data_IF_301894955984
#
_entry.id   IF_301894955984
#
_cell.length_a   1.000
_cell.length_b   1.000
_cell.length_c   1.000
_cell.angle_alpha   90.00
_cell.angle_beta   90.00
_cell.angle_gamma   90.00
#
_symmetry.space_group_name_H-M   'P 1'
#
loop_
_entity.id
_entity.type
_entity.pdbx_description
1 polymer ?
#
# COMPACT_ATOMS: atom_id res chain seq x y z
N UNK A 1 -8.38 14.42 -6.16
CA UNK A 1 -8.31 13.14 -5.29
C UNK A 1 -7.71 13.18 -3.52
N UNK A 2 -8.92 13.01 -2.88
CA UNK A 2 -8.59 12.68 -1.48
C UNK A 2 -8.72 10.83 -0.90
N UNK A 3 -8.10 11.15 0.37
CA UNK A 3 -8.23 9.62 0.81
C UNK A 3 -9.65 9.52 1.51
N UNK A 4 -10.53 9.88 1.45
CA UNK A 4 -12.14 10.38 1.83
C UNK A 4 -12.74 9.85 0.67
N UNK A 5 -11.96 10.27 -0.84
CA UNK A 5 -12.89 9.75 -1.81
C UNK A 5 -12.22 7.69 -1.87
N UNK A 6 -11.77 7.28 -1.28
CA UNK A 6 -11.20 6.03 -1.04
C UNK A 6 -12.45 5.43 -0.57
N UNK A 7 -12.63 5.87 0.59
CA UNK A 7 -14.33 5.60 1.45
C UNK A 7 -14.86 5.09 1.06
N UNK A 8 -15.65 6.27 0.22
CA UNK A 8 -16.49 6.56 -0.55
C UNK A 8 -16.58 5.67 -1.70
N UNK A 9 -15.58 5.03 -2.55
CA UNK A 9 -15.25 3.94 -3.29
C UNK A 9 -15.65 2.39 -2.80
N UNK A 10 -14.92 2.54 -1.55
CA UNK A 10 -14.87 1.09 -0.93
C UNK A 10 -16.41 0.39 -0.58
N UNK A 11 -17.16 1.88 0.21
CA UNK A 11 -18.63 1.96 0.49
C UNK A 11 -19.30 1.47 -0.45
N UNK A 12 -19.30 1.78 -1.54
CA UNK A 12 -20.00 1.69 -3.02
C UNK A 12 -19.54 0.87 -3.79
N UNK A 13 -18.68 -0.47 -3.58
CA UNK A 13 -18.91 -1.87 -3.93
C UNK A 13 -19.30 -2.90 -3.33
N UNK A 14 -19.40 -3.97 -3.74
CA UNK A 14 -19.96 -5.45 -3.17
C UNK A 14 -19.26 -5.40 -1.46
N UNK A 15 -19.41 -5.73 -0.61
CA UNK A 15 -18.82 -5.72 0.64
C UNK A 15 -17.75 -6.47 0.56
N UNK A 16 -16.32 -6.14 0.69
CA UNK A 16 -15.52 -6.93 0.68
C UNK A 16 -14.97 -7.59 1.66
N UNK A 17 -14.14 -8.73 2.33
CA UNK A 17 -14.08 -9.59 3.29
C UNK A 17 -12.46 -9.21 3.53
N UNK A 18 -12.33 -8.91 4.99
CA UNK A 18 -11.06 -8.18 5.84
C UNK A 18 -10.81 -9.67 6.04
N UNK A 19 -9.57 -10.51 6.26
CA UNK A 19 -9.16 -10.96 6.91
C UNK A 19 -7.71 -10.74 7.99
N UNK A 20 -8.54 -10.65 9.08
CA UNK A 20 -6.98 -9.77 10.25
C UNK A 20 -6.69 -11.12 11.29
N UNK A 21 -5.37 -10.87 11.31
CA UNK A 21 -4.50 -11.97 11.51
C UNK A 21 -4.10 -11.54 13.00
N UNK A 22 -4.04 -12.02 14.02
CA UNK A 22 -4.15 -11.88 15.38
C UNK A 22 -4.50 -10.49 15.72
N UNK A 23 -5.85 -10.59 15.87
CA UNK A 23 -6.82 -9.03 15.85
C UNK A 23 -7.22 -8.82 17.32
N UNK A 24 -6.54 -9.55 18.29
CA UNK A 24 -6.49 -9.25 19.72
C UNK A 24 -5.54 -8.14 20.20
N UNK A 25 -6.08 -7.06 19.57
CA UNK A 25 -5.67 -5.46 19.86
C UNK A 25 -6.47 -4.25 19.55
N UNK A 26 -6.62 -3.09 20.82
CA UNK A 26 -7.38 -2.53 20.97
C UNK A 26 -7.00 -1.87 19.72
N UNK A 27 -6.41 -0.78 18.85
CA UNK A 27 -5.96 -0.09 17.61
C UNK A 27 -6.35 -0.75 16.54
N UNK A 28 -6.42 -2.22 16.69
CA UNK A 28 -6.93 -2.97 15.32
C UNK A 28 -8.43 -3.11 15.95
N UNK A 29 -8.76 -3.28 16.82
CA UNK A 29 -10.55 -3.53 16.89
C UNK A 29 -11.06 -2.21 16.84
N UNK A 30 -10.27 -0.85 16.94
CA UNK A 30 -10.97 0.29 17.08
C UNK A 30 -10.92 0.56 15.32
N UNK A 31 -10.25 0.05 14.66
CA UNK A 31 -10.12 0.29 13.32
C UNK A 31 -10.95 -0.48 12.23
N UNK A 32 -11.39 -1.61 12.99
CA UNK A 32 -12.33 -2.31 11.97
C UNK A 32 -13.68 -2.26 13.02
N UNK A 33 -13.95 -1.42 13.77
CA UNK A 33 -14.87 -0.95 14.28
C UNK A 33 -15.39 0.24 13.41
N UNK A 34 -14.50 1.88 13.25
CA UNK A 34 -14.68 2.67 12.64
C UNK A 34 -14.74 2.08 10.99
N UNK A 35 -14.18 1.01 10.82
CA UNK A 35 -14.34 0.47 8.98
C UNK A 35 -15.81 0.16 9.07
N UNK A 36 -16.18 -0.53 10.36
CA UNK A 36 -17.99 -1.28 9.74
C UNK A 36 -18.64 0.24 9.91
N UNK A 37 -18.55 1.30 10.62
CA UNK A 37 -19.33 2.02 10.85
C UNK A 37 -19.60 2.73 9.48
N UNK A 38 -18.61 2.95 8.63
CA UNK A 38 -18.37 3.59 7.32
C UNK A 38 -18.74 2.37 6.29
N UNK A 39 -19.26 1.32 6.68
CA UNK A 39 -19.70 -0.02 6.10
C UNK A 39 -18.54 -0.18 4.60
N UNK A 40 -17.30 0.05 5.26
CA UNK A 40 -15.92 0.05 4.51
C UNK A 40 -16.08 -1.95 4.03
N UNK A 41 -15.81 -2.57 4.74
CA UNK A 41 -15.94 -3.70 4.71
C UNK A 41 -16.48 -5.03 5.77
N UNK A 42 -16.19 -6.05 5.78
CA UNK A 42 -17.04 -7.52 6.57
C UNK A 42 -15.44 -7.68 6.97
N UNK A 43 -15.31 -8.61 8.38
CA UNK A 43 -14.50 -9.19 9.12
C UNK A 43 -14.22 -10.24 9.94
N UNK A 44 -13.15 -11.08 9.47
CA UNK A 44 -12.91 -12.17 9.97
C UNK A 44 -11.88 -12.00 10.88
N UNK A 45 -11.86 -12.15 11.94
CA UNK A 45 -10.95 -11.95 13.08
C UNK A 45 -10.02 -13.22 13.69
N UNK A 46 -8.93 -13.33 13.41
CA UNK A 46 -8.42 -14.46 13.85
C UNK A 46 -7.74 -14.40 15.09
N UNK A 47 -7.90 -15.25 16.25
CA UNK A 47 -6.98 -15.23 17.29
C UNK A 47 -7.15 -15.66 18.88
N UNK A 48 -6.85 -15.26 19.66
CA UNK A 48 -7.95 -15.73 20.72
C UNK A 48 -9.57 -15.15 20.75
N UNK A 49 -10.10 -15.97 20.87
CA UNK A 49 -11.86 -15.90 20.83
C UNK A 49 -11.78 -14.96 21.98
N UNK A 50 -11.50 -15.02 23.11
CA UNK A 50 -12.13 -14.21 24.44
C UNK A 50 -11.73 -12.95 24.31
N UNK A 51 -10.37 -12.79 24.16
CA UNK A 51 -9.82 -11.46 23.40
C UNK A 51 -10.26 -10.40 22.74
N UNK A 52 -10.52 -11.34 22.09
CA UNK A 52 -11.15 -10.43 20.54
C UNK A 52 -12.54 -10.06 21.29
N UNK A 53 -13.60 -10.82 21.64
CA UNK A 53 -14.86 -10.84 21.83
C UNK A 53 -15.01 -9.77 23.11
N UNK A 54 -13.96 -9.86 24.22
CA UNK A 54 -14.11 -8.95 24.93
C UNK A 54 -13.93 -7.30 24.45
N UNK A 55 -12.76 -7.14 23.97
CA UNK A 55 -12.63 -5.92 22.85
C UNK A 55 -13.70 -5.85 21.94
N UNK A 56 -13.98 -6.61 21.20
CA UNK A 56 -15.65 -6.12 20.41
C UNK A 56 -16.71 -5.08 21.44
N UNK A 57 -16.72 -6.08 22.54
CA UNK A 57 -17.62 -5.39 23.46
C UNK A 57 -17.45 -3.83 23.93
N UNK A 58 -16.49 -3.64 24.06
CA UNK A 58 -15.92 -2.31 24.57
C UNK A 58 -16.28 -1.11 23.59
N UNK A 59 -16.27 -1.59 22.06
CA UNK A 59 -16.82 -0.87 21.26
C UNK A 59 -17.77 -0.76 20.88
N UNK A 60 -19.33 -1.92 21.62
CA UNK A 60 -20.68 -1.83 21.31
C UNK A 60 -20.59 -2.66 19.80
N UNK A 61 -19.51 -3.31 19.43
CA UNK A 61 -20.02 -4.60 18.42
C UNK A 61 -20.10 -6.27 18.96
N UNK A 62 -20.36 -6.98 18.46
CA UNK A 62 -20.38 -8.36 18.58
C UNK A 62 -20.28 -9.14 17.49
N UNK A 63 -20.32 -10.60 17.02
CA UNK A 63 -20.70 -10.84 15.92
C UNK A 63 -21.80 -10.91 15.92
N UNK A 64 -21.54 -10.80 14.27
CA UNK A 64 -22.65 -10.69 13.37
C UNK A 64 -22.32 -10.76 11.34
N UNK A 65 -23.47 -10.83 10.57
CA UNK A 65 -23.24 -10.71 9.03
C UNK A 65 -21.85 -9.83 8.94
N UNK A 66 -21.14 -8.92 9.56
CA UNK A 66 -20.30 -8.12 9.36
C UNK A 66 -18.89 -8.55 10.11
N UNK A 67 -18.96 -9.31 11.43
CA UNK A 67 -17.64 -9.51 11.93
C UNK A 67 -17.93 -11.18 12.57
N UNK A 68 -17.02 -11.66 12.18
CA UNK A 68 -16.85 -13.44 12.20
C UNK A 68 -15.69 -13.59 12.79
N UNK A 69 -15.58 -14.01 14.16
CA UNK A 69 -14.26 -14.30 15.19
C UNK A 69 -14.00 -15.61 15.23
N UNK A 70 -12.64 -16.29 14.88
CA UNK A 70 -12.41 -17.35 14.26
C UNK A 70 -11.05 -17.92 15.37
N UNK A 71 -11.48 -18.81 15.95
CA UNK A 71 -10.61 -18.92 17.51
C UNK A 71 -9.38 -19.82 16.72
N UNK A 72 -8.20 -19.24 17.24
CA UNK A 72 -6.73 -19.57 16.78
C UNK A 72 -6.09 -20.09 18.40
N UNK A 73 -5.10 -21.34 18.06
CA UNK A 73 -4.39 -21.51 19.38
C UNK A 73 -3.24 -20.60 19.45
N UNK A 74 -2.75 -20.12 18.59
CA UNK A 74 -1.51 -19.48 18.44
C UNK A 74 -1.49 -18.45 17.60
N UNK A 75 -0.95 -17.41 17.77
CA UNK A 75 -0.30 -16.16 16.73
C UNK A 75 0.00 -16.60 15.22
N UNK A 76 0.89 -18.00 14.89
CA UNK A 76 1.10 -18.61 14.15
C UNK A 76 0.04 -19.22 13.07
N UNK A 77 -0.75 -19.88 13.83
CA UNK A 77 -2.55 -20.20 13.22
C UNK A 77 -3.19 -19.55 12.74
N UNK A 78 -2.94 -17.91 13.34
CA UNK A 78 -4.13 -17.48 13.14
C UNK A 78 -3.56 -16.38 11.91
N UNK A 79 -1.87 -16.15 11.76
CA UNK A 79 -1.72 -16.36 10.63
C UNK A 79 -1.97 -17.03 9.24
N UNK A 80 -1.60 -18.26 9.60
CA UNK A 80 -1.71 -19.28 7.82
C UNK A 80 -3.37 -19.15 8.05
N UNK A 81 -4.53 -19.08 9.02
CA UNK A 81 -5.78 -19.18 8.76
C UNK A 81 -6.26 -18.07 8.08
N UNK A 82 -5.80 -16.61 8.38
CA UNK A 82 -6.20 -15.83 7.65
C UNK A 82 -5.58 -15.42 6.59
N UNK A 83 -4.57 -16.10 6.03
CA UNK A 83 -3.83 -16.08 4.95
C UNK A 83 -4.45 -17.60 3.95
N UNK A 84 -5.26 -18.52 4.70
CA UNK A 84 -5.77 -19.52 3.59
C UNK A 84 -6.83 -18.57 3.35
N UNK A 85 -7.78 -18.23 4.00
CA UNK A 85 -9.00 -17.92 3.82
C UNK A 85 -8.88 -16.87 2.73
N UNK A 86 -7.96 -16.21 2.71
CA UNK A 86 -7.57 -15.10 1.12
C UNK A 86 -7.11 -15.98 0.23
N UNK A 87 -6.50 -17.10 0.24
CA UNK A 87 -5.99 -17.68 -0.77
C UNK A 87 -7.20 -18.78 -1.15
N UNK A 88 -8.64 -18.72 -0.42
CA UNK A 88 -9.36 -19.76 -0.70
C UNK A 88 -10.68 -18.71 -1.31
N UNK A 89 -10.63 -17.51 -1.17
CA UNK A 89 -11.63 -16.42 -1.82
C UNK A 89 -12.53 -16.60 -0.54
N UNK A 90 -12.43 -16.44 0.48
CA UNK A 90 -13.34 -16.29 2.31
C UNK A 90 -13.16 -15.18 2.05
N UNK A 91 -11.90 -14.81 1.93
CA UNK A 91 -11.51 -13.20 2.36
C UNK A 91 -10.64 -12.13 0.87
N UNK A 92 -10.87 -11.07 0.68
CA UNK A 92 -10.31 -10.25 -0.21
C UNK A 92 -9.31 -9.69 -0.09
N UNK A 93 -9.16 -9.35 1.49
CA UNK A 93 -7.91 -8.34 1.55
C UNK A 93 -7.34 -9.01 2.84
N UNK A 94 -6.14 -9.22 3.31
CA UNK A 94 -5.17 -9.56 4.62
C UNK A 94 -4.99 -8.71 4.97
N UNK A 95 -5.49 -8.35 6.67
CA UNK A 95 -4.54 -7.09 7.78
C UNK A 95 -3.77 -7.77 9.14
N UNK A 96 -2.80 -7.38 8.79
CA UNK A 96 -1.97 -7.90 10.29
C UNK A 96 -2.31 -7.11 11.11
N UNK A 97 -2.92 -8.07 11.93
CA UNK A 97 -2.97 -7.43 13.71
C UNK A 97 -1.64 -7.73 14.52
N UNK A 98 -1.95 -8.13 15.74
CA UNK A 98 -0.71 -7.89 16.68
C UNK A 98 0.27 -9.05 17.06
N UNK A 99 0.68 -9.06 15.07
CA UNK A 99 1.72 -10.01 14.71
C UNK A 99 3.06 -9.48 14.24
N UNK A 100 4.25 -9.71 14.58
CA UNK A 100 5.79 -9.12 14.06
C UNK A 100 4.94 -9.38 12.82
N UNK A 101 5.75 -8.45 11.58
CA UNK A 101 5.76 -8.64 10.37
C UNK A 101 6.34 -9.37 9.58
N UNK A 102 7.87 -9.87 10.38
CA UNK A 102 8.54 -11.25 9.71
C UNK A 102 7.34 -12.61 9.89
N UNK A 103 6.69 -12.46 10.56
CA UNK A 103 5.68 -13.43 11.10
C UNK A 103 4.78 -13.97 9.96
N UNK A 104 4.02 -12.81 9.84
CA UNK A 104 2.62 -12.54 9.16
C UNK A 104 3.82 -12.47 7.36
N UNK A 105 4.55 -12.11 7.32
CA UNK A 105 5.48 -12.32 5.75
C UNK A 105 6.25 -13.85 5.61
N UNK A 106 6.53 -14.24 6.41
CA UNK A 106 6.24 -16.09 6.53
C UNK A 106 5.23 -16.63 6.42
N UNK A 107 4.19 -16.43 6.46
CA UNK A 107 2.98 -17.09 6.11
C UNK A 107 2.69 -16.60 5.30
N UNK A 108 2.23 -15.25 4.12
CA UNK A 108 2.04 -14.96 3.30
C UNK A 108 2.94 -15.32 2.06
N UNK A 109 4.47 -16.10 2.43
CA UNK A 109 5.34 -15.82 1.61
C UNK A 109 5.08 -17.68 1.70
N UNK A 110 4.40 -18.19 2.04
CA UNK A 110 4.43 -19.87 2.18
C UNK A 110 3.92 -20.49 0.42
N UNK A 111 4.87 -21.48 0.33
CA UNK A 111 5.02 -21.72 -1.54
C UNK A 111 3.51 -22.56 -1.56
N UNK A 112 2.82 -23.77 -0.32
CA UNK A 112 2.30 -24.28 -1.07
C UNK A 112 0.52 -24.05 0.09
N UNK A 113 0.48 -22.98 0.30
CA UNK A 113 -0.27 -22.27 1.15
C UNK A 113 -0.81 -20.65 0.88
N UNK A 114 0.08 -19.58 0.98
CA UNK A 114 0.48 -18.34 0.25
C UNK A 114 -0.02 -18.34 -0.38
N UNK A 115 -0.13 -16.75 -0.63
CA UNK A 115 -0.03 -15.21 -1.23
C UNK A 115 0.65 -15.37 -2.34
N UNK A 116 1.94 -16.02 -2.98
CA UNK A 116 3.05 -15.22 -3.65
C UNK A 116 2.43 -15.50 -5.28
N UNK A 117 2.25 -14.39 -6.08
CA UNK A 117 1.80 -14.10 -7.10
C UNK A 117 3.11 -14.15 -8.44
N UNK A 118 3.97 -14.38 -7.72
CA UNK A 118 5.32 -14.46 -8.71
C UNK A 118 5.98 -13.28 -8.79
N UNK A 119 5.31 -11.84 -8.84
CA UNK A 119 5.98 -10.86 -8.79
C UNK A 119 6.74 -10.40 -7.71
N UNK A 120 7.33 -9.74 -7.41
CA UNK A 120 8.05 -9.23 -6.22
C UNK A 120 6.89 -8.48 -5.12
N UNK A 121 6.95 -8.86 -4.03
CA UNK A 121 6.06 -7.85 -2.93
C UNK A 121 6.48 -6.26 -2.76
N UNK A 122 5.56 -5.56 -2.36
CA UNK A 122 6.28 -4.24 -2.79
C UNK A 122 5.47 -3.20 -1.79
N UNK A 123 5.59 -2.03 -1.33
CA UNK A 123 4.98 -1.66 -0.35
C UNK A 123 4.45 -0.11 -1.07
N UNK A 124 3.47 0.21 -1.58
CA UNK A 124 2.51 1.28 -1.92
C UNK A 124 1.84 2.09 -0.66
N UNK A 125 2.44 3.58 -0.67
CA UNK A 125 1.59 4.45 0.09
C UNK A 125 0.96 5.60 -0.40
N UNK A 126 -0.08 5.66 -0.40
CA UNK A 126 -1.09 7.28 -0.81
C UNK A 126 -0.72 8.29 0.06
N UNK A 127 -0.71 9.77 -0.19
CA UNK A 127 -0.50 10.62 0.48
C UNK A 127 -1.17 11.76 0.37
N UNK A 128 -1.99 12.07 1.32
CA UNK A 128 -2.95 13.31 1.36
C UNK A 128 -1.81 14.37 1.74
N UNK A 129 -1.69 15.45 1.44
CA UNK A 129 -0.75 16.62 1.62
C UNK A 129 -1.70 18.10 1.67
N UNK A 130 -1.47 18.70 2.35
CA UNK A 130 -2.35 20.03 2.60
C UNK A 130 -1.63 20.79 1.62
N UNK A 131 -2.68 21.26 0.97
CA UNK A 131 -2.59 22.02 -0.40
C UNK A 131 -1.90 21.49 -1.26
N UNK A 132 -1.92 20.49 -1.30
CA UNK A 132 -1.38 19.83 -3.01
C UNK A 132 -2.91 19.20 -3.44
N UNK A 133 -3.23 19.13 -4.67
CA UNK A 133 -4.61 18.84 -5.53
C UNK A 133 -4.97 17.90 -5.39
N UNK A 134 -3.95 16.43 -5.36
CA UNK A 134 -3.77 15.40 -5.76
C UNK A 134 -3.22 14.37 -4.55
N UNK A 135 -3.27 13.09 -4.71
CA UNK A 135 -2.95 11.91 -3.97
C UNK A 135 -1.45 11.57 -4.53
N UNK A 136 -0.62 11.51 -3.87
CA UNK A 136 0.79 11.42 -4.30
C UNK A 136 1.22 9.53 -3.69
N UNK A 137 1.15 9.08 -4.60
CA UNK A 137 1.77 7.58 -4.31
C UNK A 137 3.66 7.59 -3.88
N UNK A 138 4.31 7.07 -2.90
CA UNK A 138 5.71 6.73 -2.60
C UNK A 138 5.89 4.78 -2.56
N UNK A 139 6.66 4.60 -3.41
CA UNK A 139 7.10 3.37 -3.34
C UNK A 139 8.56 3.27 -4.00
N UNK A 140 9.21 2.15 -3.17
CA UNK A 140 8.88 1.13 -1.69
C UNK A 140 9.49 1.83 -0.93
N UNK A 141 8.78 2.04 0.24
CA UNK A 141 9.39 2.26 1.39
C UNK A 141 9.79 1.57 2.69
N UNK A 142 9.06 0.50 2.50
CA UNK A 142 9.11 -0.37 4.23
C UNK A 142 8.75 -2.13 3.38
N UNK A 143 9.98 -2.38 2.00
CA UNK A 143 9.53 -3.85 2.02
C UNK A 143 10.65 -4.14 1.01
N UNK A 144 11.45 -3.34 -0.17
CA UNK A 144 12.19 -3.59 -0.57
C UNK A 144 13.95 -2.90 -0.39
N UNK A 145 14.93 -3.36 0.68
CA UNK A 145 15.94 -2.79 0.62
C UNK A 145 16.97 -2.00 -0.47
N UNK A 146 17.20 -2.09 -1.63
CA UNK A 146 17.96 -1.75 -2.73
C UNK A 146 17.34 -2.22 -3.95
N UNK A 147 16.43 -2.36 -4.35
CA UNK A 147 15.88 -3.20 -5.22
C UNK A 147 16.70 -2.66 -6.76
N UNK A 148 16.69 -4.25 -7.07
CA UNK A 148 17.47 -3.90 -8.39
C UNK A 148 16.45 -3.50 -10.16
N UNK A 149 16.83 -3.01 -10.95
CA UNK A 149 16.09 -2.29 -12.40
C UNK A 149 14.83 -3.11 -12.56
N UNK A 150 15.04 -4.78 -12.34
CA UNK A 150 13.58 -5.60 -12.49
C UNK A 150 12.80 -5.40 -11.51
N UNK A 151 13.48 -5.23 -9.98
CA UNK A 151 12.28 -5.58 -9.19
C UNK A 151 11.86 -4.27 -8.67
N UNK A 152 12.47 -2.66 -9.17
CA UNK A 152 11.70 -1.85 -9.18
C UNK A 152 10.73 -1.67 -10.45
N UNK A 153 11.42 -2.32 -11.74
CA UNK A 153 10.04 -2.45 -12.67
C UNK A 153 8.87 -3.07 -12.02
N UNK A 154 9.14 -4.09 -11.34
CA UNK A 154 7.69 -4.68 -11.13
C UNK A 154 7.15 -4.16 -10.06
N UNK A 155 7.83 -3.34 -8.86
CA UNK A 155 7.64 -2.54 -7.58
C UNK A 155 6.17 -1.50 -9.00
N UNK A 156 7.01 -0.55 -9.63
CA UNK A 156 6.34 -0.05 -10.59
C UNK A 156 4.65 -0.73 -11.16
N UNK A 157 5.04 -1.59 -11.88
CA UNK A 157 3.70 -2.44 -12.35
C UNK A 157 2.89 -2.44 -10.53
N UNK A 158 3.05 -3.15 -9.76
CA UNK A 158 2.10 -3.10 -8.23
C UNK A 158 1.64 -1.82 -8.27
N UNK A 159 2.27 -1.32 -8.26
CA UNK A 159 2.02 0.74 -7.66
C UNK A 159 1.04 0.85 -8.97
N UNK A 160 1.68 0.72 -10.26
CA UNK A 160 0.53 1.21 -11.25
C UNK A 160 -1.15 0.68 -10.89
N UNK A 161 -0.98 -1.04 -11.13
CA UNK A 161 -2.18 -1.57 -10.93
C UNK A 161 -3.55 -0.79 -9.87
N UNK A 162 -2.58 -0.61 -8.43
CA UNK A 162 -3.27 0.16 -6.97
C UNK A 162 -3.63 0.99 -7.39
N UNK A 163 -2.86 2.52 -8.60
CA UNK A 163 -3.54 3.65 -8.68
C UNK A 163 -4.23 3.50 -9.59
N UNK A 164 -4.40 2.87 -10.64
CA UNK A 164 -5.29 2.58 -11.32
C UNK A 164 -6.47 1.99 -10.71
N UNK A 165 -6.51 1.13 -9.92
CA UNK A 165 -7.82 0.57 -9.61
C UNK A 165 -8.71 1.52 -8.62
N UNK A 166 -8.13 2.70 -8.08
CA UNK A 166 -8.63 3.87 -7.45
C UNK A 166 -9.30 5.15 -8.39
N UNK A 167 -8.95 5.08 -10.01
CA UNK A 167 -9.47 5.73 -10.85
C UNK A 167 -8.25 6.91 -11.54
N UNK A 168 -7.11 6.47 -11.37
CA UNK A 168 -5.86 7.11 -11.95
C UNK A 168 -5.46 6.71 -13.44
N UNK A 169 -6.32 6.48 -14.44
CA UNK A 169 -6.29 5.90 -15.69
C UNK A 169 -4.96 5.30 -16.54
N UNK A 170 -3.93 6.78 -16.28
CA UNK A 170 -2.97 6.95 -16.90
C UNK A 170 -1.60 6.85 -15.92
N UNK A 171 -1.37 6.55 -15.26
CA UNK A 171 -0.16 6.95 -13.65
C UNK A 171 0.94 7.99 -13.95
N UNK A 172 1.48 9.13 -13.81
CA UNK A 172 2.42 9.09 -14.30
C UNK A 172 3.80 8.79 -12.83
N UNK A 173 4.78 8.18 -13.94
CA UNK A 173 6.03 7.39 -12.72
C UNK A 173 7.22 8.39 -12.55
N UNK A 174 7.80 8.79 -11.70
CA UNK A 174 8.95 9.67 -11.29
C UNK A 174 9.67 8.31 -10.66
N UNK A 175 10.64 7.88 -11.35
CA UNK A 175 12.04 7.19 -10.52
C UNK A 175 12.48 8.86 -10.04
N UNK A 176 12.72 8.57 -8.64
CA UNK A 176 13.40 9.46 -7.95
C UNK A 176 15.25 9.83 -7.87
N UNK A 177 15.62 10.45 -8.24
CA UNK A 177 17.00 10.82 -8.28
C UNK A 177 17.76 12.16 -7.05
N UNK A 178 18.51 12.56 -7.34
CA UNK A 178 19.08 13.43 -6.69
C UNK A 178 19.49 14.63 -7.87
N UNK A 179 19.59 13.98 -9.10
CA UNK A 179 20.04 14.93 -10.28
C UNK A 179 18.68 14.39 -11.65
N UNK A 180 18.90 15.18 -12.63
CA UNK A 180 17.89 15.28 -13.50
C UNK A 180 18.71 14.60 -15.41
N UNK A 181 19.93 14.33 -14.85
CA UNK A 181 21.10 13.91 -15.68
C UNK A 181 21.33 12.08 -15.25
N UNK A 182 21.94 11.25 -16.62
CA UNK A 182 22.27 10.04 -16.23
C UNK A 182 23.76 10.08 -15.65
N UNK A 183 23.94 9.88 -15.00
CA UNK A 183 25.20 9.84 -13.81
C UNK A 183 25.98 8.60 -13.67
N UNK A 184 26.89 7.61 -14.17
CA UNK A 184 27.48 6.80 -14.28
C UNK A 184 27.74 6.27 -12.83
N UNK A 185 28.08 7.62 -12.26
CA UNK A 185 28.63 7.38 -10.56
C UNK A 185 27.29 6.96 -9.67
N UNK A 186 26.13 7.26 -10.27
CA UNK A 186 24.99 7.44 -9.13
C UNK A 186 23.74 6.70 -9.62
N UNK A 187 23.82 5.05 -9.10
CA UNK A 187 22.70 3.98 -10.02
C UNK A 187 21.76 4.48 -10.27
N UNK A 188 21.25 4.98 -9.07
CA UNK A 188 19.52 5.78 -9.31
C UNK A 188 19.39 6.34 -11.02
N UNK A 189 20.05 7.37 -11.08
CA UNK A 189 20.12 7.82 -12.52
C UNK A 189 20.11 6.62 -13.49
N UNK A 190 20.99 5.74 -13.60
CA UNK A 190 21.08 4.70 -14.52
C UNK A 190 19.76 3.71 -14.32
N UNK A 191 19.29 3.25 -13.32
CA UNK A 191 17.86 2.74 -12.89
C UNK A 191 16.77 3.87 -14.00
N UNK A 192 16.79 4.44 -13.69
CA UNK A 192 15.66 5.56 -13.72
C UNK A 192 15.50 5.58 -15.98
N UNK A 193 16.90 5.58 -16.13
CA UNK A 193 17.08 6.14 -17.44
C UNK A 193 16.35 4.58 -18.29
N UNK A 194 16.84 3.36 -17.74
CA UNK A 194 16.28 1.85 -18.18
C UNK A 194 15.36 1.81 -17.42
N UNK A 195 13.96 2.00 -16.58
CA UNK A 195 12.65 1.54 -16.76
C UNK A 195 12.20 2.57 -17.33
N UNK A 196 12.48 4.42 -18.15
CA UNK A 196 11.86 4.95 -18.86
C UNK A 196 11.99 3.70 -20.02
N UNK A 197 13.35 3.59 -20.81
CA UNK A 197 13.01 2.55 -21.76
C UNK A 197 12.60 1.22 -21.54
N UNK A 198 12.11 0.89 -20.77
CA UNK A 198 11.39 -0.44 -20.43
C UNK A 198 9.91 -0.15 -20.61
N UNK A 199 9.03 0.83 -19.96
CA UNK A 199 8.32 1.54 -20.07
C UNK A 199 8.01 1.63 -21.81
N UNK A 200 8.63 2.29 -22.62
CA UNK A 200 8.92 2.49 -24.21
C UNK A 200 8.54 1.89 -24.82
N UNK A 201 9.27 0.41 -24.62
CA UNK A 201 9.48 -0.92 -25.19
C UNK A 201 8.16 -1.40 -24.56
N UNK A 202 7.20 -1.16 -23.68
CA UNK A 202 6.35 -2.11 -23.37
C UNK A 202 6.67 -3.41 -22.59
N UNK A 203 7.24 -3.33 -21.73
CA UNK A 203 7.91 -4.02 -20.64
C UNK A 203 6.99 -3.79 -19.00
N UNK A 204 6.90 -2.16 -19.12
CA UNK A 204 6.54 -1.72 -17.67
C UNK A 204 5.11 -1.07 -18.76
N UNK A 205 3.78 -1.10 -18.60
CA UNK A 205 2.60 -1.19 -19.27
C UNK A 205 1.63 -0.17 -18.01
N UNK A 206 0.60 0.46 -18.90
CA UNK A 206 -0.61 1.30 -18.26
C UNK A 206 0.12 2.72 -17.57
N UNK A 207 1.19 2.84 -17.76
CA UNK A 207 1.35 4.38 -17.44
C UNK A 207 2.62 4.34 -17.84
N UNK A 208 2.75 5.91 -17.67
CA UNK A 208 4.31 6.91 -18.23
C UNK A 208 5.27 6.78 -17.58
N UNK A 209 6.56 6.27 -17.53
CA UNK A 209 7.45 6.71 -16.70
C UNK A 209 8.96 7.56 -17.64
N UNK A 210 9.00 8.49 -17.05
CA UNK A 210 10.07 9.16 -17.37
C UNK A 210 11.10 9.70 -15.99
N UNK A 211 12.31 10.16 -16.08
CA UNK A 211 13.05 9.96 -14.94
C UNK A 211 15.02 9.71 -15.71
N UNK A 212 16.22 10.01 -14.77
CA UNK A 212 15.57 10.27 -13.61
C UNK A 212 15.03 11.87 -13.40
N UNK A 213 14.42 12.10 -12.06
CA UNK A 213 13.88 13.25 -11.31
C UNK A 213 14.53 13.22 -10.17
N UNK A 214 14.65 14.80 -9.57
CA UNK A 214 14.98 15.16 -8.49
C UNK A 214 13.29 15.56 -8.01
N UNK A 215 13.19 15.63 -6.92
CA UNK A 215 11.60 15.30 -6.01
C UNK A 215 10.64 16.55 -6.21
N UNK A 216 11.69 17.96 -6.60
CA UNK A 216 10.89 19.07 -6.57
C UNK A 216 10.40 19.23 -8.32
N UNK A 217 11.02 18.73 -9.01
CA UNK A 217 10.93 18.25 -10.86
C UNK A 217 9.87 17.49 -11.00
N UNK A 218 9.62 16.43 -9.79
CA UNK A 218 8.80 15.72 -10.13
C UNK A 218 7.30 15.65 -9.70
N UNK A 219 7.35 16.44 -8.45
CA UNK A 219 6.04 17.57 -7.89
C UNK A 219 6.15 18.82 -8.08
N UNK A 220 6.55 19.34 -8.36
CA UNK A 220 6.30 21.03 -9.06
C UNK A 220 6.85 21.41 -10.62
N UNK A 221 5.79 21.85 -11.38
CA UNK A 221 5.63 22.09 -12.64
C UNK A 221 6.91 23.59 -12.96
N UNK A 222 6.47 24.11 -11.79
CA UNK A 222 6.99 25.56 -12.01
C UNK A 222 8.86 24.98 -11.50
N UNK A 223 9.28 24.02 -10.90
CA UNK A 223 10.59 23.59 -10.86
C UNK A 223 11.46 22.92 -12.13
N UNK A 224 10.17 21.78 -12.51
CA UNK A 224 10.71 21.66 -13.86
C UNK A 224 10.62 22.55 -14.76
N UNK A 225 10.08 23.68 -15.42
CA UNK A 225 9.90 24.33 -16.34
C UNK A 225 11.51 25.27 -15.86
N UNK A 226 11.63 26.00 -14.86
CA UNK A 226 12.87 26.46 -14.42
C UNK A 226 13.97 25.82 -14.86
N UNK A 227 13.88 24.39 -14.77
CA UNK A 227 15.32 23.58 -15.43
C UNK A 227 15.06 23.11 -16.72
N UNK A 228 14.38 23.59 -17.31
CA UNK A 228 13.83 23.44 -18.73
C UNK A 228 13.57 22.22 -18.90
N UNK A 229 12.73 21.45 -18.22
CA UNK A 229 12.62 19.94 -18.11
C UNK A 229 11.26 19.49 -19.00
N UNK A 230 11.80 19.14 -20.95
CA UNK A 230 10.18 18.79 -21.41
C UNK A 230 10.20 16.96 -21.16
N UNK A 231 9.05 17.21 -20.26
CA UNK A 231 8.60 15.47 -19.84
C UNK A 231 7.27 15.66 -19.47
N UNK A 232 6.32 14.50 -20.03
CA UNK A 232 5.17 13.82 -19.98
C UNK A 232 4.60 13.76 -17.93
N UNK A 233 6.03 13.63 -17.45
CA UNK A 233 6.01 13.13 -15.78
C UNK A 233 6.22 14.44 -15.23
N UNK A 234 7.22 14.88 -15.36
CA UNK A 234 8.12 16.07 -14.37
C UNK A 234 6.54 17.22 -14.01
N UNK A 235 6.80 17.93 -13.17
CA UNK A 235 5.78 18.03 -12.55
C UNK A 235 4.07 17.90 -11.87
N UNK A 236 4.15 16.44 -12.67
CA UNK A 236 3.03 15.31 -12.82
C UNK A 236 2.72 14.66 -12.16
N UNK A 237 4.07 13.86 -11.59
CA UNK A 237 3.86 12.51 -11.52
C UNK A 237 2.68 12.39 -10.22
N UNK A 238 1.89 11.06 -10.46
CA UNK A 238 1.55 10.90 -9.51
C UNK A 238 2.04 9.32 -8.62
N UNK A 239 3.11 8.81 -8.97
CA UNK A 239 4.15 8.03 -8.51
C UNK A 239 5.48 8.35 -8.55
N UNK A 240 6.09 8.18 -7.32
CA UNK A 240 7.33 8.45 -6.60
C UNK A 240 7.92 7.27 -6.56
N UNK A 241 8.92 6.63 -7.60
CA UNK A 241 9.55 5.21 -7.16
C UNK A 241 11.01 5.80 -6.51
N UNK A 242 10.82 5.55 -5.23
CA UNK A 242 12.47 6.02 -4.44
C UNK A 242 13.34 5.23 -4.69
N UNK A 243 14.50 5.28 -4.53
CA UNK A 243 15.98 4.36 -5.25
C UNK A 243 16.28 3.39 -4.43
N UNK A 244 16.15 3.69 -3.14
CA UNK A 244 15.99 2.59 -1.91
C UNK A 244 15.04 2.80 -1.22
N UNK A 245 15.08 1.99 -0.19
CA UNK A 245 14.59 1.87 0.87
C UNK A 245 14.99 3.31 2.11
N UNK A 246 15.96 3.48 2.61
CA UNK A 246 15.87 4.54 3.20
C UNK A 246 15.71 6.09 2.79
N UNK A 247 15.77 6.20 1.25
CA UNK A 247 15.18 7.36 0.74
C UNK A 247 13.73 7.26 0.96
N UNK A 248 13.09 6.11 0.65
CA UNK A 248 11.31 5.74 0.26
C UNK A 248 11.19 6.38 2.06
N UNK A 249 11.71 5.44 2.98
CA UNK A 249 11.14 5.58 4.77
C UNK A 249 11.75 7.20 5.18
N UNK A 250 12.26 7.91 4.93
CA UNK A 250 12.92 9.11 5.07
C UNK A 250 11.72 10.16 4.33
N UNK A 251 11.62 9.82 3.19
CA UNK A 251 10.55 10.85 2.82
C UNK A 251 9.54 10.67 3.25
N UNK A 252 8.48 9.08 3.75
CA UNK A 252 7.49 8.86 4.06
C UNK A 252 7.15 9.71 5.28
N UNK A 253 8.29 9.15 6.34
CA UNK A 253 8.08 9.78 7.72
C UNK A 253 8.42 11.19 7.65
N UNK A 254 9.08 12.01 6.88
CA UNK A 254 8.98 13.52 6.33
C UNK A 254 7.43 14.28 6.16
N UNK A 255 6.97 13.51 5.32
CA UNK A 255 5.19 13.73 4.69
C UNK A 255 4.21 13.71 5.76
N UNK A 256 4.67 12.52 6.75
CA UNK A 256 3.79 12.76 7.57
C UNK A 256 4.14 13.30 9.34
N UNK A 257 5.47 13.34 9.45
CA UNK A 257 5.49 13.81 10.95
C UNK A 257 6.27 15.61 10.62
N UNK A 258 6.47 15.93 9.38
CA UNK A 258 7.07 17.66 9.16
C UNK A 258 5.47 18.02 8.17
N UNK A 259 4.74 17.28 7.23
CA UNK A 259 4.05 17.76 6.49
C UNK A 259 2.62 17.56 6.94
N UNK A 260 2.23 16.76 8.42
CA UNK A 260 0.89 16.38 8.68
C UNK A 260 0.18 16.09 7.82
N UNK A 261 0.64 14.97 6.81
CA UNK A 261 0.01 14.31 5.33
C UNK A 261 -0.61 13.27 6.07
N UNK A 262 -1.77 12.83 5.86
CA UNK A 262 -2.43 11.66 5.83
C UNK A 262 -2.27 10.68 4.80
N UNK A 263 -2.14 9.60 5.32
CA UNK A 263 -1.96 8.14 4.24
C UNK A 263 -2.63 7.36 4.51
N UNK A 264 -2.60 6.33 3.52
CA UNK A 264 -3.01 4.99 3.79
C UNK A 264 -2.18 4.02 2.89
N UNK A 265 -1.63 3.33 3.33
CA UNK A 265 -0.63 2.06 2.91
C UNK A 265 -0.93 0.48 2.80
N UNK A 266 -0.67 -0.46 1.67
CA UNK A 266 -0.52 -1.64 2.16
C UNK A 266 0.71 -2.34 1.10
N UNK A 267 0.65 -3.31 1.09
CA UNK A 267 1.72 -4.36 0.50
C UNK A 267 1.06 -4.79 -0.74
N UNK A 268 1.47 -4.22 -2.09
CA UNK A 268 1.11 -5.03 -3.66
C UNK A 268 2.12 -6.41 -3.99
N UNK A 269 1.16 -6.40 -4.90
CA UNK A 269 2.25 -7.96 -5.88
C UNK A 269 1.92 -9.33 -4.91
N UNK A 270 1.21 -9.41 -4.56
CA UNK A 270 0.18 -10.65 -4.02
C UNK A 270 -1.02 -11.18 -4.82
N UNK A 271 -1.55 -12.08 -4.25
CA UNK A 271 -2.40 -12.83 -4.95
C UNK A 271 -3.83 -11.53 -4.29
N UNK A 272 -3.87 -10.67 -3.08
CA UNK A 272 -4.70 -9.92 -2.93
C UNK A 272 -3.55 -8.88 -1.64
N UNK A 273 -4.38 -7.75 -1.42
CA UNK A 273 -3.43 -6.71 -1.18
C UNK A 273 -3.31 -7.01 0.23
N UNK A 274 -2.60 -6.87 0.75
CA UNK A 274 -1.95 -6.89 2.87
C UNK A 274 -2.34 -5.53 3.11
N UNK A 275 -3.00 -5.00 4.24
CA UNK A 275 -2.66 -4.08 5.20
C UNK A 275 -1.59 -4.34 6.38
N UNK A 276 -0.33 -3.73 6.06
CA UNK A 276 0.58 -3.94 7.01
C UNK A 276 0.76 -2.62 8.24
N UNK A 277 0.05 -2.77 8.82
CA UNK A 277 -0.65 -1.80 9.94
C UNK A 277 1.19 -1.98 11.42
N UNK A 278 1.49 -0.54 11.56
CA UNK A 278 2.90 -0.56 11.95
C UNK A 278 1.83 0.20 13.47
N UNK A 279 3.00 -0.65 14.73
CA UNK A 279 1.92 -0.33 16.13
C UNK A 279 2.09 1.13 16.50
N UNK A 280 2.50 1.98 15.79
CA UNK A 280 2.49 3.20 16.01
C UNK A 280 1.28 3.99 15.08
N UNK A 281 0.77 3.90 13.56
CA UNK A 281 -0.09 3.85 13.44
C UNK A 281 -1.45 4.48 14.34
N UNK A 282 -1.89 5.74 14.00
CA UNK A 282 -3.20 5.48 14.62
C UNK A 282 -4.19 5.06 14.00
N UNK A 283 -5.33 5.33 14.64
CA UNK A 283 -6.60 4.33 14.37
C UNK A 283 -6.67 5.02 12.70
N UNK A 284 -6.77 5.95 12.35
CA UNK A 284 -7.23 6.51 11.03
C UNK A 284 -6.15 6.66 9.61
N UNK A 285 -5.09 6.26 10.21
CA UNK A 285 -3.93 5.75 9.24
C UNK A 285 -4.63 4.55 8.88
N UNK A 286 -5.14 3.40 9.90
CA UNK A 286 -5.72 2.12 9.71
C UNK A 286 -6.20 1.88 8.76
N UNK A 287 -7.53 3.01 9.01
CA UNK A 287 -8.62 3.12 8.39
C UNK A 287 -8.65 3.38 6.91
N UNK A 288 -7.44 4.44 6.42
CA UNK A 288 -7.31 4.68 5.21
C UNK A 288 -6.69 3.47 4.82
N UNK A 289 -5.40 2.72 5.30
CA UNK A 289 -4.97 1.70 4.74
C UNK A 289 -6.20 0.31 4.33
N UNK A 290 -7.08 0.06 4.71
CA UNK A 290 -7.98 -0.48 4.42
C UNK A 290 -8.60 -0.12 3.44
N UNK A 291 -9.09 0.72 3.41
CA UNK A 291 -9.75 1.93 2.29
C UNK A 291 -9.40 1.84 0.73
N UNK A 292 -7.94 1.45 0.82
CA UNK A 292 -6.89 1.75 -0.25
C UNK A 292 -7.08 0.17 -0.50
N UNK A 293 -7.11 -0.93 -0.05
CA UNK A 293 -6.86 -2.45 -0.06
C UNK A 293 -8.40 -3.12 -0.41
N UNK A 294 -9.10 -2.20 0.38
CA UNK A 294 -10.81 -2.95 -0.27
C UNK A 294 -10.85 -2.15 -1.72
N UNK A 295 -10.34 -1.16 -2.08
CA UNK A 295 -10.69 -0.26 -2.99
C UNK A 295 -10.24 -0.78 -4.51
N UNK A 296 -8.51 -1.72 -4.14
CA UNK A 296 -7.76 -2.05 -5.03
C UNK A 296 -7.90 -3.34 -4.58
N UNK A 297 -8.84 -4.62 -4.11
CA UNK A 297 -8.91 -5.42 -4.05
C UNK A 297 -9.69 -6.18 -5.46
N UNK A 298 -9.57 -7.34 -6.05
CA UNK A 298 -10.23 -7.94 -7.29
C UNK A 298 -11.71 -7.96 -6.89
N UNK A 299 -12.30 -7.87 -7.64
CA UNK A 299 -13.52 -8.72 -7.20
C UNK A 299 -13.35 -10.86 -7.74
#
# INVERSE_FOLDING_TARGET
MKLEYLIDQAAGKPKKTVAVAVAEDHEVIEAVAKAIKLQLAQFRLYGNQEKIMGMLQEHGLQTSEHVEVIAAMSSSEAAELSVKAVRNGEADVLMKGNIPTANILKAVLNKEWGLRKGSVLSHVAAFEVQNYDRLIFVTDAAMNIAPDVTQKAAIIQNTVEVAQAIGIDLPKVAPIAAVEVVNPAMQATIDAAMLTQMNRRGQIKDCIVDGPLALDNAVSQIAAEHKGIVSDVAGKADILLVPTIEAGNVLYKSLVYFADAKVGAMIAGAKAPIVLTSRADSAETKVYSLALAVATASK
#
